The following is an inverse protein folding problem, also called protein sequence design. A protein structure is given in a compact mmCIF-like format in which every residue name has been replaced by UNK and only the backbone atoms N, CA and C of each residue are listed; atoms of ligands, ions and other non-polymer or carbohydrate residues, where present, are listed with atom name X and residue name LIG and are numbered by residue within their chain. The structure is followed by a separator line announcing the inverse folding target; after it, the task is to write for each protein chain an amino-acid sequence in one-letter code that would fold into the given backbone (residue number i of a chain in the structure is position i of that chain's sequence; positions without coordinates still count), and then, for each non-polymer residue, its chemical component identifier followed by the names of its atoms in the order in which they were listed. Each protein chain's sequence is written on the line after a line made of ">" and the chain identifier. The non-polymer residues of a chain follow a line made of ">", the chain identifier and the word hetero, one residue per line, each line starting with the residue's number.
data_IF_499479471110
#
_entry.id   IF_499479471110
#
_cell.length_a   1.000
_cell.length_b   1.000
_cell.length_c   1.000
_cell.angle_alpha   90.00
_cell.angle_beta   90.00
_cell.angle_gamma   90.00
#
_symmetry.space_group_name_H-M   'P 1'
#
loop_
_entity.id
_entity.type
_entity.pdbx_description
1 polymer ?
#
# COMPACT_ATOMS: atom_id res chain seq x y z
N UNK A 1 -7.04 5.11 13.68
CA UNK A 1 -5.40 5.26 13.57
C UNK A 1 -5.72 6.38 12.12
N UNK A 2 -4.53 7.02 12.18
CA UNK A 2 -4.37 8.11 10.81
C UNK A 2 -3.83 7.11 9.39
N UNK A 3 -4.09 6.51 8.34
CA UNK A 3 -3.66 5.85 7.44
C UNK A 3 -2.33 6.27 6.68
N UNK A 4 -1.89 7.36 7.31
CA UNK A 4 -0.62 8.42 6.56
C UNK A 4 -0.07 8.93 7.81
N UNK A 5 1.22 8.71 8.17
CA UNK A 5 1.91 9.42 8.91
C UNK A 5 2.93 10.05 8.15
N UNK A 6 2.89 11.73 8.97
CA UNK A 6 3.89 12.66 7.76
C UNK A 6 4.76 13.27 8.74
N UNK A 7 6.08 13.01 8.77
CA UNK A 7 7.36 14.14 9.17
C UNK A 7 8.30 14.76 8.45
N UNK A 8 8.06 15.85 8.44
CA UNK A 8 8.59 17.25 7.19
C UNK A 8 8.41 16.49 5.94
N UNK A 9 9.70 16.13 5.36
CA UNK A 9 9.72 15.17 3.52
C UNK A 9 9.63 14.09 3.95
N UNK A 10 9.08 13.12 4.76
CA UNK A 10 8.72 12.03 4.75
C UNK A 10 7.04 11.26 5.39
N UNK A 11 7.04 10.49 4.96
CA UNK A 11 5.60 10.11 5.38
C UNK A 11 5.79 8.24 5.36
N UNK A 12 5.03 7.77 6.40
CA UNK A 12 4.68 6.29 6.05
C UNK A 12 3.02 6.21 5.78
N UNK A 13 2.61 5.28 4.91
CA UNK A 13 1.20 5.07 4.55
C UNK A 13 0.93 3.92 4.62
N UNK A 14 -0.37 3.30 5.36
CA UNK A 14 -0.78 2.14 5.28
C UNK A 14 -1.78 2.29 4.34
N UNK A 15 -1.89 1.37 3.57
CA UNK A 15 -2.45 1.23 2.35
C UNK A 15 -3.11 -0.68 2.77
N UNK A 16 -3.95 -0.52 2.22
CA UNK A 16 -5.07 -2.02 2.53
C UNK A 16 -6.06 -1.64 1.05
N UNK A 17 -5.52 -2.76 0.55
CA UNK A 17 -6.13 -3.35 -0.78
C UNK A 17 -7.06 -4.32 -0.93
N UNK A 18 -8.76 -4.46 -0.99
CA UNK A 18 -9.92 -4.42 -0.62
C UNK A 18 -10.18 -4.85 -2.34
N UNK A 19 -9.71 -5.81 -3.02
CA UNK A 19 -10.22 -5.86 -4.70
C UNK A 19 -10.46 -6.80 -4.96
N UNK A 20 -10.41 -7.03 -6.76
CA UNK A 20 -10.53 -8.41 -7.32
C UNK A 20 -9.48 -8.02 -8.58
N UNK A 21 -9.39 -8.27 -9.32
CA UNK A 21 -8.22 -8.91 -10.82
C UNK A 21 -8.93 -9.80 -11.38
N UNK A 22 -9.73 -10.15 -12.62
CA UNK A 22 -10.76 -10.60 -13.80
C UNK A 22 -8.88 -11.55 -14.47
N UNK A 23 -8.83 -12.29 -14.38
CA UNK A 23 -7.62 -13.38 -15.09
C UNK A 23 -8.15 -13.57 -16.76
N UNK A 24 -7.19 -13.62 -17.71
CA UNK A 24 -7.46 -13.81 -19.13
C UNK A 24 -8.12 -14.92 -18.77
N UNK A 25 -8.01 -16.15 -18.06
CA UNK A 25 -8.60 -17.49 -18.08
C UNK A 25 -10.05 -17.16 -17.89
N UNK A 26 -10.61 -16.02 -17.21
CA UNK A 26 -12.00 -15.65 -16.81
C UNK A 26 -12.22 -16.25 -15.24
N UNK A 27 -11.17 -16.56 -14.58
CA UNK A 27 -10.76 -16.68 -13.15
C UNK A 27 -10.54 -15.46 -12.40
N UNK A 28 -10.98 -14.85 -10.80
CA UNK A 28 -10.57 -13.84 -10.37
C UNK A 28 -9.77 -14.02 -9.21
N UNK A 29 -8.52 -13.28 -8.86
CA UNK A 29 -8.42 -13.09 -7.93
C UNK A 29 -8.70 -11.99 -6.83
N UNK A 30 -8.61 -12.46 -5.61
CA UNK A 30 -9.09 -11.34 -4.40
C UNK A 30 -8.03 -10.95 -3.82
N UNK A 31 -7.94 -9.45 -3.94
CA UNK A 31 -6.53 -8.82 -3.65
C UNK A 31 -7.24 -8.94 -1.87
N UNK A 32 -6.46 -9.32 -0.98
CA UNK A 32 -6.80 -9.38 0.40
C UNK A 32 -5.57 -8.91 0.96
N UNK A 33 -5.19 -7.80 0.70
CA UNK A 33 -3.18 -7.33 1.18
C UNK A 33 -3.02 -6.04 1.86
N UNK A 34 -1.98 -5.68 2.31
CA UNK A 34 -1.85 -4.63 3.05
C UNK A 34 0.10 -4.25 2.72
N UNK A 35 -0.33 -3.02 2.74
CA UNK A 35 1.50 -2.38 2.48
C UNK A 35 1.82 -1.36 3.31
N UNK A 36 2.76 -0.90 3.52
CA UNK A 36 3.55 -0.08 4.54
C UNK A 36 3.94 1.01 3.05
N UNK A 37 3.87 2.31 2.63
CA UNK A 37 4.63 2.48 1.62
C UNK A 37 5.67 3.91 1.95
N UNK A 38 6.79 3.87 2.07
CA UNK A 38 7.82 4.85 2.40
C UNK A 38 7.89 6.07 1.23
N UNK A 39 7.47 7.11 2.36
CA UNK A 39 7.12 8.14 0.82
C UNK A 39 8.26 9.26 1.30
N UNK A 40 8.60 9.87 0.33
CA UNK A 40 9.97 11.34 0.40
C UNK A 40 8.91 12.45 -0.75
N UNK A 41 9.27 13.41 -0.25
CA UNK A 41 8.70 15.00 -0.80
C UNK A 41 10.09 15.00 -1.30
N UNK A 42 9.98 15.38 -2.76
CA UNK A 42 11.21 15.51 -3.76
C UNK A 42 10.65 16.51 -4.72
N UNK A 43 11.34 17.98 -4.54
CA UNK A 43 10.83 18.92 -5.45
C UNK A 43 9.15 19.28 -5.75
N UNK A 44 8.78 19.49 -3.78
CA UNK A 44 7.64 19.58 -2.97
C UNK A 44 6.76 18.60 -3.49
N UNK A 45 6.72 17.64 -4.49
CA UNK A 45 5.98 16.32 -5.10
C UNK A 45 6.29 15.23 -3.86
N UNK A 46 5.29 14.43 -3.57
CA UNK A 46 5.58 13.08 -2.79
C UNK A 46 5.78 11.77 -3.73
N UNK A 47 6.43 11.18 -3.67
CA UNK A 47 6.95 9.91 -4.45
C UNK A 47 6.95 8.43 -3.43
N UNK A 48 7.07 7.35 -3.86
CA UNK A 48 7.09 6.36 -3.06
C UNK A 48 8.42 6.25 -3.26
N UNK A 49 9.19 5.77 -2.01
CA UNK A 49 10.88 5.69 -2.11
C UNK A 49 10.88 4.28 -1.96
N UNK A 50 10.01 3.72 -1.16
CA UNK A 50 9.85 1.91 -0.94
C UNK A 50 8.56 1.80 -0.39
N UNK A 51 8.48 0.39 -0.25
CA UNK A 51 7.29 -0.67 0.21
C UNK A 51 7.80 -1.54 0.71
N UNK A 52 6.71 -2.14 2.01
CA UNK A 52 6.81 -3.55 2.75
C UNK A 52 6.00 -4.94 1.86
N UNK A 53 6.38 -4.41 0.76
CA UNK A 53 5.72 -5.99 -0.31
C UNK A 53 4.14 -5.92 -0.56
N UNK A 54 3.34 -7.16 -0.36
CA UNK A 54 2.21 -7.55 0.00
C UNK A 54 2.28 -8.69 0.88
N UNK A 55 1.67 -7.32 2.31
CA UNK A 55 1.36 -8.19 3.18
C UNK A 55 0.12 -8.67 3.05
N UNK A 56 -0.53 -9.85 4.05
CA UNK A 56 -2.00 -10.17 4.38
C UNK A 56 -2.80 -9.38 5.13
N UNK A 57 -4.19 -8.99 4.88
CA UNK A 57 -5.37 -8.43 5.69
C UNK A 57 -6.35 -9.49 5.80
N UNK A 58 -6.71 -9.72 7.47
CA UNK A 58 -5.97 -8.75 8.48
C UNK A 58 -4.70 -9.49 8.19
N UNK A 59 -3.85 -9.04 9.34
CA UNK A 59 -2.39 -9.73 9.93
C UNK A 59 -3.00 -11.06 10.91
N UNK A 60 -2.49 -11.95 10.63
CA UNK A 60 -2.67 -12.78 11.70
C UNK A 60 -4.09 -13.66 11.81
N UNK A 61 -4.22 -14.07 10.46
CA UNK A 61 -5.65 -15.08 10.63
C UNK A 61 -4.98 -16.31 11.65
#
# INVERSE_FOLDING_TARGET
>A
MRDIDVDGDRAVLHKKFNGSIAKADGSVDRLKWQTLYFCSKVGGRWKIAGFVGYMPHPLGS
#
